data_IF_515337821035
#
_entry.id   IF_515337821035
#
_cell.length_a   1.000
_cell.length_b   1.000
_cell.length_c   1.000
_cell.angle_alpha   90.00
_cell.angle_beta   90.00
_cell.angle_gamma   90.00
#
_symmetry.space_group_name_H-M   'P 1'
#
loop_
_entity.id
_entity.type
_entity.pdbx_description
1 polymer ?
#
# COMPACT_ATOMS: atom_id res chain seq x y z
N UNK A 1 -5.64 -15.23 -3.39
CA UNK A 1 -4.66 -15.36 -4.28
C UNK A 1 -3.43 -15.80 -3.87
N UNK A 2 -2.84 -16.84 -4.34
CA UNK A 2 -1.87 -17.73 -4.27
C UNK A 2 -1.05 -17.43 -4.96
N UNK A 3 0.45 -17.32 -5.06
CA UNK A 3 1.47 -17.61 -5.66
C UNK A 3 1.57 -19.14 -6.41
N UNK A 4 1.68 -19.30 -7.48
CA UNK A 4 2.11 -20.14 -7.68
C UNK A 4 3.44 -20.68 -6.93
N UNK A 5 3.52 -22.20 -6.71
CA UNK A 5 4.63 -22.57 -5.70
C UNK A 5 5.81 -22.86 -6.68
N UNK A 6 5.90 -22.65 -7.66
CA UNK A 6 6.83 -22.47 -8.88
C UNK A 6 7.09 -21.37 -9.54
N UNK A 7 7.01 -20.54 -8.79
CA UNK A 7 7.18 -18.91 -9.08
C UNK A 7 7.90 -18.14 -8.34
N UNK A 8 8.59 -16.93 -9.04
CA UNK A 8 8.76 -16.39 -8.28
C UNK A 8 8.84 -14.57 -8.76
N UNK A 9 8.70 -14.00 -8.04
CA UNK A 9 8.24 -12.40 -8.73
C UNK A 9 9.04 -11.34 -9.06
N UNK A 10 10.54 -12.15 -8.89
CA UNK A 10 11.77 -11.90 -9.61
C UNK A 10 11.79 -12.27 -11.23
N UNK A 11 11.26 -13.02 -11.56
CA UNK A 11 11.10 -13.54 -13.17
C UNK A 11 10.66 -12.61 -13.59
N UNK A 12 10.82 -12.02 -15.00
CA UNK A 12 9.93 -11.28 -15.62
C UNK A 12 10.89 -11.30 -17.24
N UNK A 13 10.24 -10.48 -18.38
CA UNK A 13 11.22 -10.35 -19.33
C UNK A 13 12.49 -9.76 -19.07
N UNK A 14 12.27 -8.85 -18.21
CA UNK A 14 13.25 -8.07 -17.74
C UNK A 14 14.59 -8.01 -17.75
N UNK A 15 14.64 -9.50 -17.16
CA UNK A 15 15.71 -10.08 -16.87
C UNK A 15 16.59 -10.79 -17.90
N UNK A 16 15.92 -10.78 -19.20
CA UNK A 16 17.04 -11.80 -20.27
C UNK A 16 16.62 -10.29 -21.13
N UNK A 17 17.16 -10.36 -22.48
CA UNK A 17 17.69 -10.01 -23.51
C UNK A 17 15.96 -10.33 -24.58
N UNK A 18 16.09 -9.88 -25.77
CA UNK A 18 14.82 -10.43 -26.50
C UNK A 18 14.47 -11.48 -27.17
N UNK A 19 16.04 -12.32 -27.04
CA UNK A 19 16.03 -13.88 -27.34
C UNK A 19 15.99 -14.85 -26.11
N UNK A 20 15.73 -14.18 -25.03
CA UNK A 20 15.07 -14.86 -23.58
C UNK A 20 16.55 -15.22 -23.09
N UNK A 21 17.77 -14.86 -23.09
CA UNK A 21 18.68 -15.14 -22.39
C UNK A 21 19.10 -13.78 -21.51
N UNK A 22 19.71 -14.66 -20.49
CA UNK A 22 19.39 -14.00 -18.94
C UNK A 22 20.62 -13.18 -19.15
N UNK A 23 20.41 -11.86 -18.36
CA UNK A 23 21.71 -11.18 -18.72
C UNK A 23 22.52 -11.54 -17.34
N UNK A 24 22.15 -12.21 -16.35
CA UNK A 24 23.18 -12.74 -15.60
C UNK A 24 23.30 -14.44 -15.87
N UNK A 25 24.19 -14.87 -16.44
CA UNK A 25 24.07 -16.07 -16.36
C UNK A 25 24.44 -17.03 -15.46
N UNK A 26 25.21 -16.48 -14.53
CA UNK A 26 25.96 -17.22 -13.45
C UNK A 26 24.77 -16.73 -12.36
N UNK A 27 23.46 -16.40 -12.38
CA UNK A 27 22.50 -16.25 -11.17
C UNK A 27 21.63 -16.83 -11.72
N UNK A 28 21.10 -17.20 -13.43
CA UNK A 28 19.91 -17.59 -13.51
C UNK A 28 18.53 -18.53 -13.37
N UNK A 29 17.63 -18.47 -12.60
CA UNK A 29 16.79 -19.51 -12.86
C UNK A 29 16.33 -20.00 -13.84
N UNK A 30 16.16 -19.35 -15.01
CA UNK A 30 15.13 -20.15 -16.22
C UNK A 30 16.14 -19.19 -17.33
N UNK A 31 15.67 -20.08 -18.36
CA UNK A 31 16.30 -19.38 -19.90
C UNK A 31 15.45 -20.27 -20.94
N UNK A 32 15.58 -19.34 -22.00
CA UNK A 32 14.62 -20.15 -22.76
C UNK A 32 15.48 -20.48 -23.68
N UNK A 33 15.12 -21.59 -24.42
CA UNK A 33 16.00 -22.81 -25.00
C UNK A 33 15.24 -22.50 -26.44
N UNK A 34 14.88 -21.44 -27.15
CA UNK A 34 14.15 -21.04 -28.26
C UNK A 34 12.75 -21.97 -28.27
N UNK A 35 12.14 -22.49 -27.83
CA UNK A 35 10.77 -23.16 -27.50
C UNK A 35 9.98 -23.54 -26.46
N UNK A 36 10.53 -22.94 -25.24
CA UNK A 36 10.18 -22.87 -23.98
C UNK A 36 10.81 -22.62 -22.64
N UNK A 37 10.47 -22.12 -21.86
CA UNK A 37 11.36 -21.68 -20.46
C UNK A 37 11.68 -23.17 -19.99
N UNK A 38 13.25 -23.16 -20.01
CA UNK A 38 14.47 -24.29 -19.01
C UNK A 38 14.47 -23.87 -17.95
N UNK A 39 14.03 -24.66 -16.85
CA UNK A 39 14.89 -24.06 -15.88
C UNK A 39 15.73 -24.53 -15.27
N UNK A 40 16.39 -23.31 -15.18
CA UNK A 40 18.10 -24.01 -14.98
C UNK A 40 18.74 -24.29 -13.53
N UNK A 41 18.01 -23.32 -12.64
CA UNK A 41 18.32 -22.99 -11.17
C UNK A 41 16.79 -24.21 -10.82
N UNK A 42 16.27 -25.01 -10.36
CA UNK A 42 15.27 -26.05 -10.15
C UNK A 42 14.37 -25.53 -8.80
N UNK A 43 14.85 -24.69 -8.14
CA UNK A 43 14.64 -23.90 -7.23
C UNK A 43 13.79 -24.66 -6.27
N UNK A 44 12.71 -24.25 -5.38
CA UNK A 44 12.27 -25.08 -4.75
C UNK A 44 10.81 -25.83 -4.88
N UNK A 45 10.46 -25.16 -6.57
CA UNK A 45 9.02 -25.33 -6.97
C UNK A 45 8.95 -26.16 -8.07
N UNK A 46 10.18 -26.55 -8.68
CA UNK A 46 9.67 -27.51 -10.11
C UNK A 46 9.52 -28.78 -10.12
N UNK A 47 8.48 -29.14 -10.57
CA UNK A 47 7.88 -30.64 -11.26
C UNK A 47 7.55 -31.19 -9.64
N UNK A 48 7.01 -30.50 -8.81
CA UNK A 48 6.81 -30.67 -7.09
C UNK A 48 5.12 -30.89 -7.43
N UNK A 49 4.70 -32.04 -7.48
CA UNK A 49 3.31 -32.42 -7.68
C UNK A 49 2.43 -31.45 -6.07
N UNK A 50 3.21 -31.46 -4.96
CA UNK A 50 2.77 -31.08 -4.16
C UNK A 50 2.84 -29.44 -3.44
N UNK A 51 3.84 -28.86 -4.26
CA UNK A 51 4.99 -27.58 -4.57
C UNK A 51 6.03 -27.54 -3.21
N UNK A 52 6.34 -28.75 -3.07
CA UNK A 52 7.64 -29.26 -2.88
C UNK A 52 8.60 -28.90 -3.40
N UNK A 53 10.10 -28.53 -2.61
CA UNK A 53 11.37 -28.74 -3.37
C UNK A 53 12.27 -29.77 -4.41
N UNK A 54 12.30 -29.81 -4.96
CA UNK A 54 12.91 -31.09 -6.08
C UNK A 54 14.61 -30.74 -5.98
N UNK A 55 15.28 -31.78 -5.32
CA UNK A 55 16.54 -31.82 -5.29
C UNK A 55 17.37 -32.56 -6.39
N UNK A 56 18.04 -31.90 -6.93
CA UNK A 56 19.36 -30.77 -6.13
C UNK A 56 18.67 -29.44 -6.37
N UNK A 57 18.11 -28.37 -5.80
CA UNK A 57 18.01 -27.53 -5.92
C UNK A 57 19.08 -26.27 -4.95
N UNK A 58 19.01 -25.57 -6.33
CA UNK A 58 20.13 -24.01 -5.53
C UNK A 58 19.51 -23.09 -4.60
N UNK A 59 17.61 -22.93 -5.04
CA UNK A 59 16.87 -22.11 -4.57
C UNK A 59 17.59 -20.75 -4.62
N UNK A 60 18.35 -20.70 -5.76
CA UNK A 60 18.88 -19.35 -6.02
C UNK A 60 18.02 -18.37 -6.69
N UNK A 61 17.95 -17.28 -6.17
CA UNK A 61 17.26 -15.87 -6.82
C UNK A 61 17.77 -15.37 -8.28
N UNK A 62 17.07 -15.49 -9.07
CA UNK A 62 17.46 -14.54 -10.09
C UNK A 62 17.26 -13.25 -9.96
N UNK A 63 18.59 -12.66 -10.13
CA UNK A 63 18.87 -11.64 -9.33
C UNK A 63 18.92 -10.28 -10.62
N UNK A 64 18.47 -9.38 -11.15
CA UNK A 64 19.34 -8.05 -11.74
C UNK A 64 20.54 -7.37 -11.74
N UNK A 65 21.52 -7.48 -12.19
CA UNK A 65 22.74 -7.11 -12.04
C UNK A 65 22.77 -5.44 -12.01
N UNK A 66 21.71 -4.74 -13.11
CA UNK A 66 21.63 -3.85 -13.48
C UNK A 66 21.06 -2.72 -12.01
N UNK A 67 21.84 -1.55 -11.52
CA UNK A 67 21.29 -0.46 -11.11
C UNK A 67 20.31 0.30 -11.34
N UNK A 68 19.88 -0.02 -12.77
CA UNK A 68 18.66 1.04 -13.56
C UNK A 68 17.78 0.48 -13.39
N UNK A 69 16.42 1.14 -12.87
CA UNK A 69 14.96 0.48 -13.08
C UNK A 69 14.50 0.37 -14.82
N UNK A 70 13.90 -1.03 -14.95
CA UNK A 70 13.31 -0.73 -16.42
C UNK A 70 11.81 -0.80 -16.79
N UNK A 71 11.50 0.16 -17.57
CA UNK A 71 10.35 0.88 -17.97
C UNK A 71 9.67 -0.18 -18.64
N UNK A 72 8.69 -1.36 -18.30
CA UNK A 72 8.12 -2.34 -19.12
C UNK A 72 6.43 -1.72 -19.45
N UNK A 73 6.08 -1.41 -20.71
CA UNK A 73 4.29 -0.90 -20.85
C UNK A 73 3.97 -1.92 -21.37
N UNK A 74 4.38 -2.91 -21.88
CA UNK A 74 3.67 -3.85 -22.56
C UNK A 74 2.73 -4.24 -22.27
N UNK A 75 1.20 -4.54 -22.24
CA UNK A 75 0.23 -4.49 -22.09
C UNK A 75 -0.46 -3.54 -20.92
N UNK A 76 0.47 -2.92 -20.36
CA UNK A 76 -0.53 -1.72 -19.54
C UNK A 76 -1.39 -0.46 -19.40
N UNK A 77 -2.36 -0.33 -19.01
CA UNK A 77 -3.64 0.46 -19.47
C UNK A 77 -3.32 2.02 -19.50
N UNK A 78 -2.45 2.04 -18.79
CA UNK A 78 -1.40 3.81 -18.61
C UNK A 78 0.00 3.77 -19.62
N UNK A 79 0.42 4.64 -20.20
CA UNK A 79 1.81 4.80 -20.58
C UNK A 79 3.07 4.24 -20.35
N UNK A 80 3.72 4.39 -20.64
CA UNK A 80 5.38 3.59 -20.16
C UNK A 80 5.95 4.84 -19.75
N UNK A 81 5.75 5.69 -19.60
CA UNK A 81 6.31 6.88 -18.81
C UNK A 81 5.13 6.99 -17.43
N UNK A 82 5.98 7.21 -16.21
CA UNK A 82 5.18 7.38 -15.12
C UNK A 82 5.03 8.91 -15.56
N UNK A 83 3.62 9.53 -15.28
CA UNK A 83 3.17 10.55 -14.74
C UNK A 83 2.59 10.85 -13.62
N UNK A 84 2.81 12.41 -13.25
CA UNK A 84 2.50 12.59 -11.78
C UNK A 84 1.00 12.65 -12.09
N UNK A 85 0.04 12.53 -11.06
CA UNK A 85 -1.68 12.66 -10.86
C UNK A 85 -1.42 12.56 -9.62
N UNK A 86 -2.52 13.54 -8.92
CA UNK A 86 -3.11 13.48 -7.89
C UNK A 86 -3.57 11.92 -7.54
N UNK A 87 -3.77 11.73 -6.15
CA UNK A 87 -4.63 11.10 -4.93
C UNK A 87 -6.26 11.53 -5.98
N UNK A 88 -6.94 10.37 -5.93
CA UNK A 88 -8.68 10.23 -6.58
C UNK A 88 -8.71 11.28 -5.22
N UNK A 89 -8.27 11.56 -4.09
CA UNK A 89 -9.26 12.16 -2.91
C UNK A 89 -7.89 13.40 -2.74
N UNK A 90 -7.74 14.62 -3.38
CA UNK A 90 -6.64 15.39 -2.90
C UNK A 90 -7.60 17.01 -2.96
N UNK A 91 -6.99 17.46 -1.49
CA UNK A 91 -6.88 18.46 -1.33
C UNK A 91 -6.57 19.83 -2.46
N UNK A 92 -5.89 19.47 -3.42
CA UNK A 92 -5.14 20.22 -4.20
C UNK A 92 -5.49 20.07 -5.66
N UNK A 93 -5.26 20.92 -6.60
CA UNK A 93 -5.16 20.87 -7.82
C UNK A 93 -3.84 20.13 -8.27
N UNK A 94 -3.66 19.52 -9.26
CA UNK A 94 -2.62 18.87 -10.25
C UNK A 94 -1.69 19.99 -11.18
N UNK A 95 -0.85 20.23 -10.56
CA UNK A 95 0.32 21.66 -10.73
C UNK A 95 1.26 20.98 -11.99
N UNK A 96 1.43 19.84 -12.21
CA UNK A 96 2.46 18.56 -12.97
C UNK A 96 1.65 18.59 -14.45
N UNK A 97 0.29 18.08 -14.20
CA UNK A 97 -0.73 17.52 -14.94
C UNK A 97 -2.01 18.21 -15.53
N UNK A 98 -2.39 18.42 -16.91
CA UNK A 98 -3.79 18.76 -17.26
C UNK A 98 -4.67 17.78 -16.42
N UNK A 99 -4.76 16.82 -16.45
CA UNK A 99 -5.67 15.92 -15.51
C UNK A 99 -5.33 16.31 -14.01
N UNK A 100 -6.25 16.09 -13.34
CA UNK A 100 -6.30 15.84 -11.87
C UNK A 100 -5.69 14.48 -11.42
N UNK A 101 -6.63 13.98 -11.59
CA UNK A 101 -6.48 12.07 -11.32
C UNK A 101 -5.86 11.26 -12.92
N UNK A 102 -5.16 9.92 -12.49
CA UNK A 102 -4.92 9.43 -13.85
C UNK A 102 -6.60 8.88 -14.58
N UNK A 103 -6.78 9.49 -15.51
CA UNK A 103 -8.10 8.90 -16.35
C UNK A 103 -8.46 7.81 -16.46
N UNK A 104 -7.36 6.61 -16.47
CA UNK A 104 -7.39 5.46 -16.04
C UNK A 104 -7.39 4.39 -15.05
N UNK A 105 -7.67 5.07 -13.59
CA UNK A 105 -7.93 4.50 -12.51
C UNK A 105 -9.23 3.67 -12.97
N UNK A 106 -9.31 2.42 -11.89
CA UNK A 106 -10.84 1.47 -11.94
C UNK A 106 -11.23 2.42 -10.63
N UNK A 107 -12.71 2.28 -10.42
CA UNK A 107 -13.72 2.16 -9.56
C UNK A 107 -14.72 1.35 -9.73
N UNK A 108 -14.99 1.78 -8.45
CA UNK A 108 -16.19 0.39 -8.25
C UNK A 108 -17.39 1.60 -8.48
N UNK A 109 -18.87 0.79 -8.79
CA UNK A 109 -20.30 1.68 -8.76
C UNK A 109 -20.17 2.27 -7.36
N UNK A 110 -19.74 2.29 -6.27
CA UNK A 110 -20.09 3.14 -4.59
C UNK A 110 -19.07 3.98 -4.98
N UNK A 111 -17.61 4.32 -6.02
CA UNK A 111 -16.47 5.41 -5.88
C UNK A 111 -16.73 5.94 -7.49
N UNK A 112 -18.01 6.39 -8.27
CA UNK A 112 -18.25 7.33 -9.18
C UNK A 112 -17.79 9.02 -9.59
N UNK A 113 -17.49 9.00 -8.23
CA UNK A 113 -16.81 10.75 -8.07
C UNK A 113 -15.57 10.89 -7.50
N UNK A 114 -15.15 11.64 -7.19
CA UNK A 114 -13.56 11.94 -6.82
C UNK A 114 -14.63 12.99 -5.54
N UNK A 115 -14.21 12.53 -4.32
CA UNK A 115 -14.23 13.71 -3.07
C UNK A 115 -13.06 14.55 -3.22
N UNK A 116 -12.67 15.14 -3.64
CA UNK A 116 -11.94 16.00 -3.65
C UNK A 116 -11.70 17.13 -2.30
N UNK A 117 -10.77 17.76 -1.81
CA UNK A 117 -11.14 18.83 -0.77
C UNK A 117 -12.01 19.47 -0.84
N UNK A 118 -12.74 19.08 0.13
CA UNK A 118 -14.18 20.08 0.32
C UNK A 118 -13.37 20.48 1.41
N UNK A 119 -14.55 21.41 2.32
CA UNK A 119 -14.26 21.91 3.49
C UNK A 119 -14.91 21.12 4.70
N UNK A 120 -15.13 20.16 4.43
CA UNK A 120 -16.28 18.74 5.33
C UNK A 120 -15.49 18.16 5.41
N UNK A 121 -14.13 17.43 4.69
CA UNK A 121 -12.82 16.65 5.00
C UNK A 121 -11.85 17.07 4.55
N UNK A 122 -11.12 18.35 5.34
CA UNK A 122 -10.21 18.69 5.07
C UNK A 122 -8.39 18.81 5.30
N UNK A 123 -8.70 17.75 5.83
CA UNK A 123 -7.17 16.48 6.38
C UNK A 123 -7.01 15.27 5.59
N UNK A 124 -5.68 15.47 5.75
CA UNK A 124 -5.11 14.25 4.37
C UNK A 124 -4.83 13.08 5.41
N UNK A 125 -5.00 12.10 5.00
CA UNK A 125 -5.14 10.67 5.94
C UNK A 125 -4.31 9.89 5.26
N UNK A 126 -3.63 8.85 5.62
CA UNK A 126 -2.85 7.85 5.21
C UNK A 126 -3.00 6.39 6.52
N UNK A 127 -2.30 5.11 5.44
CA UNK A 127 -2.71 4.32 6.08
C UNK A 127 -1.38 3.81 6.27
N UNK A 128 -0.75 3.44 7.88
CA UNK A 128 0.47 2.61 7.85
C UNK A 128 1.15 1.50 8.42
N UNK A 129 1.69 0.74 8.82
CA UNK A 129 1.95 -0.64 9.54
C UNK A 129 2.84 -0.13 10.37
N UNK A 130 2.23 -0.33 11.93
CA UNK A 130 3.13 -0.45 12.99
C UNK A 130 4.25 -1.87 13.19
N UNK A 131 5.37 -1.62 13.64
CA UNK A 131 6.47 -2.98 13.78
C UNK A 131 6.19 -4.19 14.35
N UNK A 132 4.68 -3.99 15.29
CA UNK A 132 4.25 -5.16 16.08
C UNK A 132 3.26 -6.05 15.56
N UNK A 133 2.86 -5.27 14.55
CA UNK A 133 1.76 -6.12 13.46
C UNK A 133 1.89 -5.92 12.05
N UNK A 134 1.15 -7.69 12.02
CA UNK A 134 1.28 -7.74 10.68
C UNK A 134 0.13 -7.46 9.77
N UNK A 135 0.25 -7.03 8.66
CA UNK A 135 -1.07 -7.11 7.35
C UNK A 135 -1.90 -6.60 8.34
N UNK A 136 -3.18 -7.35 8.13
CA UNK A 136 -4.46 -7.13 8.87
C UNK A 136 -4.15 -7.26 10.61
N UNK A 137 -3.38 -7.97 11.01
CA UNK A 137 -3.50 -8.06 12.31
C UNK A 137 -3.80 -9.79 12.72
N UNK A 138 -4.15 -10.51 11.44
CA UNK A 138 -4.65 -11.62 11.61
C UNK A 138 -3.92 -12.78 12.49
N UNK A 139 -2.95 -12.80 12.11
CA UNK A 139 -1.90 -13.29 13.00
C UNK A 139 -0.93 -12.87 13.84
N UNK A 140 -0.27 -11.50 14.35
CA UNK A 140 0.18 -10.83 15.12
C UNK A 140 -0.74 -10.55 16.87
N UNK A 141 -1.70 -10.07 16.37
CA UNK A 141 -2.89 -9.81 17.46
C UNK A 141 -3.39 -10.78 18.14
N UNK A 142 -3.15 -12.52 17.62
CA UNK A 142 -3.12 -13.55 18.26
C UNK A 142 -2.05 -14.13 19.13
N UNK A 143 -0.59 -12.90 18.86
CA UNK A 143 0.58 -13.16 19.84
C UNK A 143 0.26 -12.12 21.20
N UNK A 144 0.08 -12.78 21.94
CA UNK A 144 0.16 -11.95 23.54
C UNK A 144 0.68 -10.34 23.73
N UNK A 145 2.36 -11.18 23.54
CA UNK A 145 3.19 -10.33 23.40
C UNK A 145 3.14 -8.69 22.56
N UNK A 146 2.68 -9.40 21.29
CA UNK A 146 2.64 -7.90 20.74
C UNK A 146 1.82 -7.24 20.69
N UNK A 147 0.70 -7.76 21.30
CA UNK A 147 -0.54 -7.18 21.49
C UNK A 147 -0.17 -6.38 22.91
N UNK A 148 0.40 -6.93 23.67
CA UNK A 148 0.75 -6.32 24.94
C UNK A 148 1.65 -4.83 24.47
N UNK A 149 2.59 -4.95 23.42
CA UNK A 149 3.78 -3.82 22.67
C UNK A 149 2.42 -2.78 22.09
N UNK A 150 1.59 -3.40 21.74
CA UNK A 150 0.45 -2.61 20.67
C UNK A 150 -0.23 -3.16 20.52
N UNK A 151 -1.04 -2.16 22.03
CA UNK A 151 -2.61 -3.00 22.16
C UNK A 151 -3.99 -2.38 21.36
N UNK A 152 -3.72 -1.12 20.67
CA UNK A 152 -4.66 -0.49 20.28
C UNK A 152 -4.52 0.40 18.91
N UNK A 153 -5.50 0.36 18.11
CA UNK A 153 -5.53 1.34 16.90
C UNK A 153 -5.38 2.77 17.47
N UNK A 154 -4.66 3.77 17.17
CA UNK A 154 -4.26 5.17 16.95
C UNK A 154 -4.36 5.80 15.52
N UNK A 155 -4.72 7.23 15.95
CA UNK A 155 -4.23 7.98 14.85
C UNK A 155 -3.31 9.16 15.21
N UNK A 156 -2.15 8.57 14.93
CA UNK A 156 -1.25 9.69 14.83
C UNK A 156 -1.54 11.00 14.33
N UNK A 157 -1.34 12.63 14.62
CA UNK A 157 -1.25 13.53 14.16
C UNK A 157 -0.24 14.36 15.51
N UNK A 158 0.27 15.88 14.28
CA UNK A 158 0.87 16.76 14.83
C UNK A 158 0.50 17.20 16.01
N UNK A 159 1.43 17.73 16.89
CA UNK A 159 1.19 18.90 17.85
C UNK A 159 0.13 20.40 17.70
N UNK A 160 0.65 20.55 16.19
CA UNK A 160 0.01 21.84 15.84
C UNK A 160 -1.38 21.35 15.75
N UNK A 161 -1.62 20.28 14.84
CA UNK A 161 -3.38 20.08 14.69
C UNK A 161 -3.87 19.43 15.78
N UNK A 162 -3.18 18.26 17.02
CA UNK A 162 -3.86 18.55 18.34
C UNK A 162 -4.51 19.63 19.26
N UNK A 163 -3.52 20.74 19.12
CA UNK A 163 -3.61 21.94 19.47
C UNK A 163 -5.28 22.72 19.05
N UNK A 164 -4.78 22.88 17.87
CA UNK A 164 -5.96 23.73 17.22
C UNK A 164 -7.33 23.03 17.49
N UNK A 165 -7.18 21.59 17.60
CA UNK A 165 -8.45 20.67 17.96
C UNK A 165 -9.01 20.43 19.03
N UNK A 166 -8.02 20.92 19.96
CA UNK A 166 -8.43 21.12 21.84
C UNK A 166 -7.59 19.32 22.12
N UNK A 167 -7.29 18.13 21.41
CA UNK A 167 -7.04 17.07 21.58
C UNK A 167 -6.22 16.63 22.42
N UNK A 168 -5.84 15.85 22.81
CA UNK A 168 -4.52 15.68 24.08
C UNK A 168 -4.18 14.29 23.59
N UNK A 169 -2.90 13.91 23.55
CA UNK A 169 -2.40 12.25 23.60
C UNK A 169 -3.06 11.31 24.78
N UNK A 170 -3.77 10.68 24.17
CA UNK A 170 -4.60 9.17 24.79
C UNK A 170 -6.13 9.70 24.81
N UNK A 171 -6.36 10.69 24.22
CA UNK A 171 -7.99 10.95 23.87
C UNK A 171 -8.63 9.82 22.85
N UNK A 172 -10.05 9.81 22.87
CA UNK A 172 -10.59 8.84 21.69
C UNK A 172 -10.91 10.54 20.85
N UNK A 173 -10.54 9.72 19.68
CA UNK A 173 -10.80 10.55 18.41
C UNK A 173 -11.86 9.59 17.38
N UNK A 174 -12.74 10.55 17.20
CA UNK A 174 -13.40 9.71 16.38
C UNK A 174 -12.76 10.65 14.74
N UNK A 175 -12.41 9.64 13.52
CA UNK A 175 -12.32 9.90 12.05
C UNK A 175 -13.24 9.79 11.48
N UNK A 176 -13.77 10.66 10.33
CA UNK A 176 -14.60 10.38 9.71
C UNK A 176 -14.84 11.16 8.25
N UNK A 177 -15.16 10.15 7.15
CA UNK A 177 -15.74 10.97 6.14
C UNK A 177 -16.68 10.44 5.43
N UNK A 178 -17.76 10.38 4.18
CA UNK A 178 -18.72 9.98 4.09
C UNK A 178 -18.48 8.55 4.00
N UNK A 179 -17.88 7.93 3.85
CA UNK A 179 -17.55 6.40 3.32
C UNK A 179 -18.22 5.83 5.19
N UNK A 180 -17.17 6.10 6.28
CA UNK A 180 -17.49 5.54 7.71
C UNK A 180 -17.20 6.78 8.30
N UNK A 181 -16.78 5.73 9.63
CA UNK A 181 -16.12 6.71 10.91
C UNK A 181 -15.48 5.43 11.94
N UNK A 182 -13.95 6.19 11.86
CA UNK A 182 -13.69 4.88 13.22
C UNK A 182 -13.19 5.97 14.33
N UNK A 183 -12.90 5.12 15.55
CA UNK A 183 -12.76 5.77 17.08
C UNK A 183 -11.56 4.56 17.22
N UNK A 184 -10.67 6.25 17.59
CA UNK A 184 -9.32 5.38 17.98
C UNK A 184 -8.61 6.44 19.11
N UNK A 185 -7.31 5.87 19.47
CA UNK A 185 -6.18 6.88 20.48
C UNK A 185 -5.47 7.88 19.77
N UNK A 186 -5.73 9.18 20.47
CA UNK A 186 -4.93 9.84 19.85
C UNK A 186 -3.47 9.58 20.29
N UNK A 187 -2.61 9.49 18.95
CA UNK A 187 -1.57 9.55 19.16
C UNK A 187 -0.43 11.09 18.71
N UNK A 188 -0.32 11.85 19.63
CA UNK A 188 0.22 13.17 18.87
C UNK A 188 1.37 13.13 19.25
N UNK A 189 2.55 13.61 18.14
CA UNK A 189 3.52 13.14 17.81
C UNK A 189 4.63 14.87 17.14
N UNK A 190 5.60 14.41 17.15
CA UNK A 190 6.74 15.72 16.00
C UNK A 190 6.70 15.37 14.81
N UNK A 191 6.24 13.63 14.43
CA UNK A 191 6.71 13.49 13.32
C UNK A 191 5.89 14.06 12.58
N UNK A 192 4.72 14.04 12.69
CA UNK A 192 3.74 14.56 11.00
C UNK A 192 3.70 16.14 11.63
N UNK A 193 4.08 16.75 11.04
CA UNK A 193 4.24 18.10 10.63
C UNK A 193 3.08 18.66 9.39
N UNK A 194 1.96 19.54 9.93
CA UNK A 194 1.39 20.50 8.87
C UNK A 194 2.78 20.53 7.36
N UNK A 195 1.79 20.74 6.22
CA UNK A 195 2.63 21.24 5.36
C UNK A 195 2.15 22.94 4.95
N UNK A 196 2.74 23.36 4.64
CA UNK A 196 2.04 24.94 3.37
C UNK A 196 2.21 24.52 2.11
N UNK A 197 0.95 24.95 1.81
CA UNK A 197 1.02 24.51 0.01
C UNK A 197 -0.21 25.72 -0.71
N UNK A 198 0.43 26.25 -1.48
CA UNK A 198 -0.06 27.47 -2.06
C UNK A 198 -0.66 28.57 -1.01
N UNK A 199 0.43 28.93 -0.03
CA UNK A 199 -0.22 29.36 1.56
C UNK A 199 -1.11 29.11 2.43
N UNK A 200 -1.53 28.01 2.25
CA UNK A 200 -2.34 27.62 3.30
C UNK A 200 -1.55 26.11 4.37
N UNK A 201 -2.19 26.53 5.59
CA UNK A 201 -2.13 25.13 6.53
C UNK A 201 -2.64 24.05 5.71
N UNK A 202 -1.43 22.67 5.72
CA UNK A 202 -2.68 21.33 5.07
C UNK A 202 -2.26 20.12 6.38
N UNK A 203 -3.03 20.03 7.21
CA UNK A 203 -2.92 18.95 7.94
C UNK A 203 -2.81 17.73 8.00
N UNK A 204 -2.01 16.67 8.36
CA UNK A 204 -2.12 15.58 8.09
C UNK A 204 -2.34 14.27 9.15
N UNK A 205 -2.60 13.38 8.71
CA UNK A 205 -3.02 12.19 9.65
C UNK A 205 -2.37 10.92 9.23
N UNK A 206 -2.09 10.14 10.29
CA UNK A 206 -1.67 8.41 10.46
C UNK A 206 -2.80 7.64 10.95
N UNK A 207 -2.93 6.95 10.14
CA UNK A 207 -3.84 5.54 10.79
C UNK A 207 -3.27 3.96 10.47
N UNK A 208 -3.36 3.31 11.68
CA UNK A 208 -2.77 1.90 11.27
C UNK A 208 -4.11 1.33 10.86
N UNK A 209 -3.23 0.10 10.34
CA UNK A 209 -4.40 -0.48 9.35
C UNK A 209 -4.83 -2.43 9.78
N UNK A 210 -3.84 -2.14 11.07
CA UNK A 210 -3.99 -3.53 11.64
C UNK A 210 -5.09 -4.19 12.51
N UNK A 211 -5.90 -3.75 12.34
CA UNK A 211 -7.53 -3.76 13.49
C UNK A 211 -8.72 -3.74 12.65
N UNK A 212 -9.60 -4.12 13.54
CA UNK A 212 -10.89 -4.68 12.93
C UNK A 212 -11.40 -5.78 13.08
N UNK A 213 -10.75 -6.71 13.46
CA UNK A 213 -11.10 -8.18 14.67
C UNK A 213 -11.05 -7.94 15.52
N UNK A 214 -12.83 -8.06 16.05
CA UNK A 214 -13.25 -8.29 17.56
C UNK A 214 -13.06 -9.66 18.16
N UNK A 215 -12.70 -10.59 17.63
CA UNK A 215 -12.30 -12.12 18.14
C UNK A 215 -10.88 -12.04 18.40
N UNK A 216 -10.02 -11.21 18.04
CA UNK A 216 -9.09 -11.35 18.58
C UNK A 216 -8.10 -10.27 19.53
N UNK A 217 -7.36 -10.41 19.97
CA UNK A 217 -6.68 -9.23 21.23
C UNK A 217 -6.44 -8.11 20.32
N UNK A 218 -6.61 -7.00 21.90
CA UNK A 218 -6.31 -5.52 21.26
C UNK A 218 -7.58 -4.96 20.50
N UNK A 219 -7.58 -3.94 20.43
CA UNK A 219 -9.03 -2.96 19.78
C UNK A 219 -8.64 -1.96 18.83
N UNK A 220 -9.75 -1.98 18.14
CA UNK A 220 -9.63 -1.01 16.98
C UNK A 220 -10.81 -1.39 16.10
N UNK A 221 -10.92 -0.09 15.01
CA UNK A 221 -11.84 -0.70 14.11
C UNK A 221 -11.41 -0.62 12.44
N UNK A 222 -11.87 -0.87 11.68
CA UNK A 222 -11.59 -1.14 10.02
C UNK A 222 -11.15 0.29 9.66
N UNK A 223 -10.03 0.81 9.50
CA UNK A 223 -9.73 1.56 8.72
C UNK A 223 -10.00 1.91 6.99
N UNK A 224 -10.12 0.41 6.83
CA UNK A 224 -10.99 0.32 5.05
C UNK A 224 -11.90 1.15 4.90
N UNK A 225 -12.79 1.29 6.27
CA UNK A 225 -14.43 2.21 6.27
C UNK A 225 -13.72 3.73 5.90
N UNK A 226 -12.86 4.08 6.20
CA UNK A 226 -12.82 5.64 5.50
C UNK A 226 -11.70 5.32 3.86
N UNK A 227 -10.97 4.33 3.91
CA UNK A 227 -10.75 3.97 2.06
C UNK A 227 -11.16 4.14 1.01
N UNK A 228 -11.03 4.90 -0.50
CA UNK A 228 -11.71 4.99 -1.62
C UNK A 228 -11.64 3.55 -1.92
N UNK A 229 -12.83 3.05 -3.05
CA UNK A 229 -12.78 2.27 -3.40
C UNK A 229 -12.24 2.22 -4.81
N UNK A 230 -10.85 2.64 -4.58
CA UNK A 230 -10.37 3.10 -6.47
C UNK A 230 -8.97 2.17 -6.70
N UNK A 231 -8.85 1.60 -7.57
CA UNK A 231 -7.83 1.07 -7.74
C UNK A 231 -6.87 1.14 -8.93
N UNK A 232 -5.45 0.95 -9.08
CA UNK A 232 -4.43 0.76 -9.84
C UNK A 232 -4.81 0.51 -11.19
N UNK A 233 -4.69 0.75 -12.37
CA UNK A 233 -5.63 0.61 -13.71
C UNK A 233 -4.99 -0.97 -14.02
N UNK A 234 -3.62 -1.19 -13.89
CA UNK A 234 -3.55 -2.40 -14.24
C UNK A 234 -3.82 -3.61 -13.04
N UNK A 235 -3.60 -3.55 -11.82
CA UNK A 235 -3.61 -4.53 -10.83
C UNK A 235 -4.77 -3.97 -9.96
N UNK A 236 -5.33 -3.31 -10.18
CA UNK A 236 -6.69 -2.93 -8.90
C UNK A 236 -5.99 -2.67 -7.23
N UNK A 237 -5.01 -2.44 -7.59
CA UNK A 237 -4.42 -2.21 -5.86
C UNK A 237 -5.13 -0.76 -5.15
N UNK A 238 -5.62 -1.37 -3.90
CA UNK A 238 -6.60 -0.06 -3.78
C UNK A 238 -5.50 1.58 -3.82
N UNK A 239 -6.34 2.44 -3.53
CA UNK A 239 -5.48 4.13 -3.23
C UNK A 239 -5.70 4.22 -1.71
N UNK A 240 -5.37 3.44 -1.02
CA UNK A 240 -5.10 3.68 0.34
C UNK A 240 -4.52 4.11 1.28
N UNK A 241 -3.37 5.12 0.63
CA UNK A 241 -2.36 5.55 1.20
C UNK A 241 -2.76 7.15 1.06
N UNK A 242 -3.79 7.52 0.65
CA UNK A 242 -4.10 8.78 0.54
C UNK A 242 -5.62 9.57 0.02
N UNK A 243 -6.68 9.83 1.24
CA UNK A 243 -7.52 10.14 1.15
C UNK A 243 -8.30 11.16 2.16
N UNK A 244 -9.29 11.34 2.28
CA UNK A 244 -9.72 12.74 2.94
C UNK A 244 -10.66 12.46 3.97
N UNK A 245 -10.43 13.12 5.12
CA UNK A 245 -11.09 13.00 6.72
C UNK A 245 -11.03 14.35 7.52
N UNK A 246 -12.24 14.21 8.34
CA UNK A 246 -12.48 14.97 9.31
C UNK A 246 -11.98 14.69 10.55
N UNK A 247 -12.31 15.03 11.85
CA UNK A 247 -11.30 14.67 13.02
C UNK A 247 -12.51 15.14 14.11
N UNK A 248 -12.55 14.94 15.09
CA UNK A 248 -13.05 15.44 16.45
C UNK A 248 -12.49 14.67 17.45
N UNK A 249 -12.74 14.97 18.79
CA UNK A 249 -12.80 14.44 20.01
C UNK A 249 -14.21 13.71 20.46
N UNK A 250 -13.56 12.27 20.56
CA UNK A 250 -14.90 11.10 20.49
C UNK A 250 -16.27 11.57 21.78
#
# INVERSE_FOLDING_TARGET
FSWPSNRRILYNRNSCDTKGKPWNPDKKLMEWDGSKWDLVDQGDFVSAKNGQPVPPNNNTFFMLWEQNARLESYGMEDGPMPEHYEPFESPFDNALNGSQNNPMIKFTEYESTAHGGTDEYPIIATTYSVTEHWQTGGQSRSCPALVEAMPSQFCEMSEEFAAEKGIKPGDKVRVWNKRGSVVVDAYVTKRLKPFTIHGKTQHQVGLTHHFGWTHLYGTGDTVNDLTPNVGDPNTMVPEYKAFLVNIEKA
#
